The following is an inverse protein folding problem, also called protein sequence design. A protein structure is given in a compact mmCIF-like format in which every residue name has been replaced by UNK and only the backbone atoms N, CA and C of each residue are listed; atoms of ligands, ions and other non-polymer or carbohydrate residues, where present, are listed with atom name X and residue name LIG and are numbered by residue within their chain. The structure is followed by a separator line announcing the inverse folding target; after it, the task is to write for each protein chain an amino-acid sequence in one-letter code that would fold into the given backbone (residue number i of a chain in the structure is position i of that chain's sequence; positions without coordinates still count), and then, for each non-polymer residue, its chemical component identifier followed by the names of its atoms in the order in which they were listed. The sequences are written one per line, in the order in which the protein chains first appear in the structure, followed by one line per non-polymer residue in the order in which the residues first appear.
data_IF_732072925507
#
_entry.id   IF_732072925507
#
_cell.length_a   1.000
_cell.length_b   1.000
_cell.length_c   1.000
_cell.angle_alpha   90.00
_cell.angle_beta   90.00
_cell.angle_gamma   90.00
#
_symmetry.space_group_name_H-M   'P 1'
#
loop_
_entity.id
_entity.type
_entity.pdbx_description
1 polymer ?
#
# COMPACT_ATOMS: atom_id res chain seq x y z
N UNK A 1 15.08 -3.26 0.60
CA UNK A 1 15.84 -1.80 -0.27
C UNK A 1 15.93 -1.00 1.10
N UNK A 2 17.67 -0.48 1.40
CA UNK A 2 17.71 0.20 2.28
C UNK A 2 17.22 1.65 1.58
N UNK A 3 17.61 1.94 0.18
CA UNK A 3 17.44 3.35 -0.55
C UNK A 3 15.56 3.99 -1.12
N UNK A 4 14.84 2.64 -0.97
CA UNK A 4 13.25 2.80 -1.33
C UNK A 4 12.71 2.90 -0.23
N UNK A 5 12.89 2.66 1.02
CA UNK A 5 12.77 3.00 2.21
C UNK A 5 12.74 4.22 2.86
N UNK A 6 13.65 4.94 2.62
CA UNK A 6 14.11 6.60 3.23
C UNK A 6 13.21 7.17 2.30
N UNK A 7 13.07 7.05 0.89
CA UNK A 7 12.36 8.01 0.05
C UNK A 7 11.22 7.60 0.34
N UNK A 8 10.10 7.11 0.22
CA UNK A 8 9.11 6.17 1.21
C UNK A 8 8.65 7.49 2.15
N UNK A 9 9.63 6.89 3.67
CA UNK A 9 9.01 7.99 4.43
C UNK A 9 9.36 9.50 3.96
N UNK A 10 10.36 10.09 3.28
CA UNK A 10 10.50 11.57 2.73
C UNK A 10 9.09 11.80 2.04
N UNK A 11 8.28 10.95 1.17
CA UNK A 11 7.38 11.03 0.34
C UNK A 11 6.16 11.23 1.55
N UNK A 12 5.92 10.84 2.35
CA UNK A 12 5.01 11.01 3.73
C UNK A 12 4.64 11.92 4.09
N UNK A 13 5.98 12.83 4.48
CA UNK A 13 7.15 13.99 4.89
C UNK A 13 6.20 15.04 3.90
N UNK A 14 6.76 14.74 2.81
CA UNK A 14 6.57 15.71 1.44
C UNK A 14 5.05 15.95 1.22
N UNK A 15 4.14 14.62 1.47
CA UNK A 15 2.77 14.68 1.49
C UNK A 15 1.53 15.04 3.26
N UNK A 16 2.62 15.40 3.88
CA UNK A 16 2.23 15.68 4.90
C UNK A 16 1.15 14.83 5.72
N UNK A 17 1.50 13.45 5.92
CA UNK A 17 0.69 12.16 6.39
C UNK A 17 1.50 12.18 7.22
N UNK A 18 2.47 12.34 7.69
CA UNK A 18 2.95 11.92 8.78
C UNK A 18 4.30 13.76 9.66
N UNK A 19 4.58 13.77 10.28
CA UNK A 19 5.44 15.22 11.07
C UNK A 19 5.96 14.75 11.69
N UNK A 20 7.14 15.27 12.24
CA UNK A 20 8.73 15.13 13.32
C UNK A 20 8.19 15.99 14.58
N UNK A 21 8.11 15.24 15.79
CA UNK A 21 8.22 15.37 16.85
C UNK A 21 9.39 14.73 17.55
N UNK A 22 10.43 16.18 17.85
CA UNK A 22 11.46 16.07 18.85
C UNK A 22 12.13 14.37 17.63
N UNK A 23 12.40 13.36 18.30
CA UNK A 23 12.77 11.69 18.02
C UNK A 23 11.73 10.87 17.26
N UNK A 24 10.41 11.65 17.82
CA UNK A 24 9.14 10.96 17.34
C UNK A 24 8.33 10.88 15.82
N UNK A 25 7.71 9.89 15.13
CA UNK A 25 7.31 10.43 13.81
C UNK A 25 5.58 10.16 14.23
N UNK A 26 5.02 11.38 14.12
CA UNK A 26 3.86 10.96 14.51
C UNK A 26 2.63 10.84 12.98
N UNK A 27 1.62 10.42 12.92
CA UNK A 27 0.73 10.41 11.53
C UNK A 27 -0.25 12.46 12.29
N UNK A 28 -0.38 12.94 11.06
CA UNK A 28 -1.39 13.60 10.83
C UNK A 28 -2.47 13.70 10.95
N UNK A 29 -3.66 14.58 11.16
CA UNK A 29 -5.10 14.41 11.04
C UNK A 29 -5.11 14.22 9.55
N UNK A 30 -4.93 14.61 8.14
CA UNK A 30 -5.35 13.96 7.12
C UNK A 30 -4.22 12.50 6.73
N UNK A 31 -3.42 12.18 7.36
CA UNK A 31 -2.62 10.86 7.36
C UNK A 31 -4.12 9.97 7.98
N UNK A 32 -4.38 10.08 9.22
CA UNK A 32 -5.46 9.30 9.63
C UNK A 32 -6.37 9.13 9.03
N UNK A 33 -7.32 10.36 8.60
CA UNK A 33 -8.51 10.47 7.43
C UNK A 33 -8.21 9.30 6.30
N UNK A 34 -6.87 9.71 5.76
CA UNK A 34 -6.42 9.13 4.56
C UNK A 34 -6.84 7.49 4.68
N UNK A 35 -6.16 6.84 6.13
CA UNK A 35 -6.26 5.09 6.15
C UNK A 35 -7.49 5.53 6.09
N UNK A 36 -8.48 5.79 7.50
CA UNK A 36 -9.93 5.44 7.89
C UNK A 36 -10.71 5.73 6.65
N UNK A 37 -10.25 6.77 5.46
CA UNK A 37 -10.72 6.30 3.91
C UNK A 37 -11.09 4.95 3.44
N UNK A 38 -9.92 4.15 3.29
CA UNK A 38 -9.79 2.93 2.75
C UNK A 38 -10.44 1.80 3.49
N UNK A 39 -11.06 1.65 3.02
CA UNK A 39 -12.48 0.03 3.70
C UNK A 39 -11.90 -0.87 3.67
N UNK A 40 -10.63 -1.06 2.34
CA UNK A 40 -9.94 -2.38 1.81
C UNK A 40 -9.15 -2.82 2.94
N UNK A 41 -8.99 -3.37 3.75
CA UNK A 41 -8.38 -4.01 4.88
C UNK A 41 -6.30 -4.64 4.54
N UNK A 42 -6.73 -5.61 3.09
CA UNK A 42 -6.00 -6.24 2.12
C UNK A 42 -4.99 -5.06 1.74
N UNK A 43 -5.11 -4.30 1.25
CA UNK A 43 -4.59 -2.75 1.28
C UNK A 43 -3.67 -2.35 2.12
N UNK A 44 -4.18 -2.15 3.70
CA UNK A 44 -4.17 -1.28 4.21
C UNK A 44 -2.48 -2.56 4.92
N UNK A 45 -2.50 -3.81 5.11
CA UNK A 45 -1.78 -4.87 5.58
C UNK A 45 -0.11 -5.20 4.80
N UNK A 46 0.52 -4.97 5.49
CA UNK A 46 1.67 -5.18 5.56
C UNK A 46 2.48 -6.71 4.97
N UNK A 47 1.07 -7.76 5.32
CA UNK A 47 1.58 -8.89 5.14
C UNK A 47 1.31 -8.95 3.53
N UNK A 48 0.24 -8.38 2.92
CA UNK A 48 0.34 -8.00 1.41
C UNK A 48 1.65 -7.67 0.56
N UNK A 49 2.21 -6.81 1.56
CA UNK A 49 3.60 -6.19 0.94
C UNK A 49 4.58 -7.49 1.07
N UNK A 50 4.35 -8.19 2.43
CA UNK A 50 5.64 -9.42 2.57
C UNK A 50 5.24 -10.45 1.56
N UNK A 51 4.41 -10.46 0.86
CA UNK A 51 3.88 -11.57 -0.19
C UNK A 51 4.23 -11.26 -1.52
N UNK A 52 4.18 -10.30 -1.62
CA UNK A 52 4.58 -9.61 -3.40
C UNK A 52 5.98 -10.12 -3.09
N UNK A 53 7.07 -9.48 -1.81
CA UNK A 53 8.45 -9.12 -1.68
C UNK A 53 8.81 -11.02 -2.06
N UNK A 54 8.25 -11.39 -0.95
CA UNK A 54 8.63 -12.96 -1.55
C UNK A 54 8.17 -13.80 -3.14
N UNK A 55 7.13 -13.41 -3.56
CA UNK A 55 6.76 -13.31 -5.36
C UNK A 55 7.80 -12.84 -6.06
N UNK A 56 8.56 -12.29 -5.61
CA UNK A 56 9.70 -11.12 -6.23
C UNK A 56 10.37 -12.06 -6.44
N UNK A 57 11.18 -12.70 -5.30
CA UNK A 57 12.06 -13.32 -4.84
C UNK A 57 12.36 -14.91 -5.43
N UNK A 58 10.76 -14.92 -5.30
CA UNK A 58 10.64 -16.94 -6.11
C UNK A 58 10.86 -16.52 -7.86
N UNK A 59 10.20 -15.12 -8.23
CA UNK A 59 10.80 -14.87 -9.79
C UNK A 59 12.21 -14.84 -10.03
N UNK A 60 13.33 -14.18 -9.07
CA UNK A 60 14.77 -13.94 -8.87
C UNK A 60 14.75 -15.56 -9.23
N UNK A 61 14.20 -16.54 -8.56
CA UNK A 61 15.02 -17.82 -8.13
C UNK A 61 14.42 -18.89 -9.45
N UNK A 62 13.67 -18.18 -10.44
CA UNK A 62 13.10 -19.06 -11.25
C UNK A 62 11.71 -20.40 -10.82
N UNK A 63 11.62 -20.17 -9.42
CA UNK A 63 10.37 -20.67 -9.17
C UNK A 63 8.90 -20.60 -8.86
N UNK A 64 8.95 -19.03 -9.95
CA UNK A 64 7.72 -18.43 -10.11
C UNK A 64 8.01 -17.67 -11.43
N UNK A 65 6.57 -17.73 -11.95
CA UNK A 65 6.97 -16.93 -13.51
C UNK A 65 6.59 -15.22 -13.35
N UNK A 66 7.02 -14.48 -13.90
CA UNK A 66 6.99 -13.04 -14.06
C UNK A 66 5.21 -12.63 -14.60
N UNK A 67 5.44 -13.55 -15.38
CA UNK A 67 3.88 -13.92 -16.37
C UNK A 67 2.65 -13.89 -15.39
N UNK A 68 2.98 -14.67 -14.09
CA UNK A 68 1.90 -15.79 -13.40
C UNK A 68 1.72 -14.03 -12.06
N UNK A 69 2.89 -13.77 -11.89
CA UNK A 69 2.62 -11.92 -11.17
C UNK A 69 2.35 -10.71 -12.04
N UNK A 70 2.40 -10.82 -12.79
CA UNK A 70 1.77 -9.86 -13.51
C UNK A 70 0.18 -9.65 -13.46
N UNK A 71 -0.25 -11.21 -13.98
CA UNK A 71 -1.58 -11.56 -14.22
C UNK A 71 -2.24 -11.56 -12.96
N UNK A 72 -1.44 -12.08 -11.96
CA UNK A 72 -2.39 -12.30 -10.63
C UNK A 72 -2.84 -10.45 -9.97
N UNK A 73 -1.56 -9.45 -10.51
CA UNK A 73 -1.65 -8.10 -9.91
C UNK A 73 -2.69 -7.44 -10.73
N UNK A 74 -2.74 -7.96 -11.83
CA UNK A 74 -4.03 -7.32 -12.84
C UNK A 74 -5.64 -7.52 -12.32
N UNK A 75 -5.72 -9.15 -12.17
CA UNK A 75 -6.92 -9.54 -11.02
C UNK A 75 -7.30 -8.64 -9.92
N UNK A 76 -6.22 -8.81 -9.19
CA UNK A 76 -6.64 -7.83 -8.07
C UNK A 76 -7.18 -6.36 -8.05
N UNK A 77 -6.14 -5.44 -8.55
CA UNK A 77 -6.41 -4.37 -9.12
C UNK A 77 -7.37 -4.49 -9.68
N UNK A 78 -7.98 -5.38 -10.63
CA UNK A 78 -9.74 -5.20 -11.17
C UNK A 78 -10.47 -4.96 -9.97
N UNK A 79 -10.29 -6.49 -9.47
CA UNK A 79 -11.43 -6.56 -8.14
C UNK A 79 -11.11 -5.54 -6.62
N UNK A 80 -10.18 -4.95 -6.50
CA UNK A 80 -10.10 -3.71 -5.85
C UNK A 80 -10.67 -2.24 -6.58
N UNK A 81 -10.53 -2.24 -7.97
CA UNK A 81 -11.27 -1.51 -8.39
C UNK A 81 -12.87 -1.50 -8.76
N UNK A 82 -12.93 -2.46 -8.62
CA UNK A 82 -14.74 -2.87 -9.05
C UNK A 82 -15.51 -2.96 -7.27
N UNK A 83 -14.41 -3.04 -5.81
CA UNK A 83 -15.44 -3.42 -4.94
C UNK A 83 -14.87 -1.63 -4.52
N UNK A 84 -14.33 -0.40 -5.23
CA UNK A 84 -14.46 0.74 -4.49
C UNK A 84 -15.45 1.53 -5.71
N UNK A 85 -15.67 1.00 -6.55
CA UNK A 85 -16.92 1.52 -7.09
C UNK A 85 -18.24 0.84 -7.02
N UNK A 86 -18.49 -0.55 -6.44
CA UNK A 86 -19.59 -0.68 -6.07
C UNK A 86 -19.95 -0.14 -4.40
N UNK A 87 -19.03 0.51 -3.67
CA UNK A 87 -19.27 1.42 -2.54
C UNK A 87 -19.85 2.61 -2.39
N UNK A 88 -21.07 1.98 -2.58
CA UNK A 88 -22.53 3.47 -2.06
C UNK A 88 -22.49 3.98 -1.04
N UNK A 89 -21.67 4.91 -0.84
CA UNK A 89 -21.51 6.08 0.51
C UNK A 89 -21.11 5.28 1.72
N UNK A 90 -19.83 5.91 2.01
CA UNK A 90 -19.53 6.75 3.45
C UNK A 90 -18.07 7.00 3.11
N UNK A 91 -18.45 8.06 2.44
CA UNK A 91 -17.15 8.94 2.59
C UNK A 91 -17.64 10.46 3.37
N UNK A 92 -17.27 10.64 4.89
CA UNK A 92 -17.94 12.04 5.55
C UNK A 92 -16.89 12.61 5.20
N UNK A 93 -17.05 13.68 4.32
CA UNK A 93 -16.97 14.86 4.39
C UNK A 93 -17.33 15.84 5.09
#
# INVERSE_FOLDING_TARGET
RPSTRANIIETLFKRQYIVRNKKQVLPTITGIQLIDTIQNELIKSAELTGSWEKQLKDIEKGTFTAAAFIRNMKRMVEALVTEVRSETRHANI
#
